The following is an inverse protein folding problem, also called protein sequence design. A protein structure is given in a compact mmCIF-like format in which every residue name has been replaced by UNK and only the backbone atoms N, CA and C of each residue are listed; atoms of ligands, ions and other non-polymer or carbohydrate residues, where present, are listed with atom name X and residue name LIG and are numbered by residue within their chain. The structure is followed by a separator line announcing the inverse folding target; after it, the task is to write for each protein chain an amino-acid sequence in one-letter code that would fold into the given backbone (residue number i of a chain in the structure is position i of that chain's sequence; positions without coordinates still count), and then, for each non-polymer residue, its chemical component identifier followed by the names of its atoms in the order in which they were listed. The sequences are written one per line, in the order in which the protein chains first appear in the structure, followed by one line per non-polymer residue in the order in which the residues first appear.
data_IF_766971163914
#
_entry.id   IF_766971163914
#
_cell.length_a   1.000
_cell.length_b   1.000
_cell.length_c   1.000
_cell.angle_alpha   90.00
_cell.angle_beta   90.00
_cell.angle_gamma   90.00
#
_symmetry.space_group_name_H-M   'P 1'
#
loop_
_entity.id
_entity.type
_entity.pdbx_description
1 polymer ?
#
# COMPACT_ATOMS: atom_id res chain seq x y z
N UNK A 1 -16.61 21.97 -16.10
CA UNK A 1 -15.48 20.91 -15.29
C UNK A 1 -15.83 19.54 -15.51
N UNK A 2 -15.60 18.43 -15.83
CA UNK A 2 -16.12 17.32 -15.87
C UNK A 2 -16.20 16.67 -14.32
N UNK A 3 -17.51 16.03 -13.64
CA UNK A 3 -17.69 15.73 -12.47
C UNK A 3 -16.63 14.46 -11.88
N UNK A 4 -16.40 13.78 -13.02
CA UNK A 4 -15.32 12.69 -13.13
C UNK A 4 -14.09 12.64 -11.90
N UNK A 5 -13.68 14.02 -12.70
CA UNK A 5 -12.36 14.18 -11.84
C UNK A 5 -12.46 14.48 -10.25
N UNK A 6 -13.37 15.04 -10.05
CA UNK A 6 -13.65 14.99 -8.10
C UNK A 6 -13.69 13.81 -7.53
N UNK A 7 -15.06 13.53 -7.98
CA UNK A 7 -15.52 11.92 -8.08
C UNK A 7 -14.31 10.92 -7.64
N UNK A 8 -13.44 10.62 -8.74
CA UNK A 8 -12.60 9.99 -8.95
C UNK A 8 -11.18 9.94 -7.86
N UNK A 9 -10.77 11.64 -7.46
CA UNK A 9 -9.83 11.97 -6.60
C UNK A 9 -10.67 11.96 -5.26
N UNK A 10 -11.88 11.76 -4.54
CA UNK A 10 -12.31 11.55 -3.57
C UNK A 10 -12.32 10.37 -3.12
N UNK A 11 -13.11 9.22 -4.44
CA UNK A 11 -12.75 7.70 -4.28
C UNK A 11 -11.13 7.18 -4.33
N UNK A 12 -10.42 7.78 -4.68
CA UNK A 12 -8.84 7.44 -4.47
C UNK A 12 -8.89 8.00 -3.10
N UNK A 13 -8.83 8.97 -2.52
CA UNK A 13 -8.71 9.64 -1.26
C UNK A 13 -9.54 8.49 -0.01
N UNK A 14 -10.29 8.00 -0.03
CA UNK A 14 -10.97 6.96 0.40
C UNK A 14 -10.40 5.45 0.44
N UNK A 15 -9.92 5.25 -1.15
CA UNK A 15 -9.46 4.00 -0.99
C UNK A 15 -7.70 3.93 -0.55
N UNK A 16 -7.54 4.87 -0.46
CA UNK A 16 -5.83 5.26 -0.13
C UNK A 16 -5.97 5.42 1.71
N UNK A 17 -6.93 5.90 1.87
CA UNK A 17 -6.90 5.70 3.72
C UNK A 17 -7.20 4.38 4.37
N UNK A 18 -7.94 3.41 3.26
CA UNK A 18 -8.47 2.37 3.83
C UNK A 18 -7.05 0.91 3.42
N UNK A 19 -6.46 1.80 2.35
CA UNK A 19 -5.15 0.69 1.96
C UNK A 19 -3.94 0.94 3.20
N UNK A 20 -3.88 2.33 3.30
CA UNK A 20 -2.63 2.57 4.31
C UNK A 20 -3.28 1.68 6.02
N UNK A 21 -4.33 1.70 6.00
CA UNK A 21 -5.23 0.60 7.47
C UNK A 21 -4.56 -0.38 7.44
N UNK A 22 -4.91 -0.64 6.21
CA UNK A 22 -4.70 -2.45 5.73
C UNK A 22 -3.21 -2.79 5.66
N UNK A 23 -2.53 -2.04 4.92
CA UNK A 23 -0.99 -1.97 5.21
C UNK A 23 -0.24 -1.75 6.38
N UNK A 24 -0.57 -0.51 7.28
CA UNK A 24 0.34 -0.89 9.05
C UNK A 24 -0.49 -1.64 9.81
N UNK A 25 -1.44 -2.14 9.41
CA UNK A 25 -1.91 -3.31 10.01
C UNK A 25 -1.63 -4.98 9.82
N UNK A 26 -0.84 -5.24 8.42
CA UNK A 26 -0.25 -6.10 7.86
C UNK A 26 1.00 -5.99 8.50
N UNK A 27 1.95 -4.88 8.27
CA UNK A 27 3.11 -4.30 8.73
C UNK A 27 3.28 -4.59 10.27
N UNK A 28 2.43 -4.65 10.80
CA UNK A 28 2.41 -4.60 12.44
C UNK A 28 2.51 -6.33 12.59
N UNK A 29 1.95 -7.18 11.44
CA UNK A 29 1.51 -8.99 12.28
C UNK A 29 2.81 -9.08 11.70
N UNK A 30 3.53 -8.49 10.64
CA UNK A 30 4.95 -9.33 9.71
C UNK A 30 5.96 -8.87 10.82
N UNK A 31 5.90 -7.37 11.15
CA UNK A 31 6.98 -7.29 12.47
C UNK A 31 6.93 -8.00 13.39
N UNK A 32 5.87 -8.59 14.12
CA UNK A 32 5.95 -9.56 15.45
C UNK A 32 5.96 -10.75 14.83
N UNK A 33 6.14 -11.62 13.96
CA UNK A 33 5.77 -12.92 13.61
C UNK A 33 7.06 -13.44 12.79
N UNK A 34 7.50 -12.06 11.88
CA UNK A 34 8.96 -12.63 10.98
C UNK A 34 9.60 -11.47 10.64
N UNK A 35 10.12 -10.53 11.98
CA UNK A 35 10.52 -9.72 11.92
C UNK A 35 12.02 -9.60 10.59
N UNK A 36 12.54 -10.78 10.99
CA UNK A 36 13.72 -11.23 9.77
C UNK A 36 13.18 -10.58 8.61
N UNK A 37 11.76 -10.75 7.93
CA UNK A 37 11.56 -10.65 6.64
C UNK A 37 11.96 -8.94 6.29
N UNK A 38 11.65 -8.19 7.50
CA UNK A 38 12.00 -6.60 7.05
C UNK A 38 12.89 -6.12 7.48
N UNK A 39 13.74 -6.84 7.78
CA UNK A 39 15.13 -6.61 7.91
C UNK A 39 16.01 -6.24 6.54
N UNK A 40 15.58 -5.33 5.39
CA UNK A 40 15.55 -5.03 4.23
C UNK A 40 16.33 -3.99 4.59
N UNK A 41 17.66 -3.80 4.03
CA UNK A 41 18.75 -2.11 3.68
C UNK A 41 18.96 -1.85 2.66
N UNK A 42 18.20 -0.90 2.12
CA UNK A 42 18.65 -0.62 0.40
C UNK A 42 19.53 0.98 0.76
N UNK A 43 19.71 1.28 -0.64
CA UNK A 43 20.23 2.51 -0.57
C UNK A 43 19.58 3.97 -0.41
N UNK A 44 18.64 3.71 -0.05
CA UNK A 44 17.60 4.82 0.55
C UNK A 44 17.08 4.80 2.05
N UNK A 45 17.91 3.65 2.82
CA UNK A 45 17.57 3.09 4.02
C UNK A 45 18.24 3.79 4.97
N UNK A 46 19.57 4.67 4.18
CA UNK A 46 19.88 5.81 5.40
C UNK A 46 19.14 6.81 5.55
N UNK A 47 18.37 7.42 4.49
CA UNK A 47 17.24 8.86 4.87
C UNK A 47 16.80 8.75 5.96
N UNK A 48 16.51 6.86 5.74
CA UNK A 48 15.13 6.81 6.93
C UNK A 48 16.03 6.02 8.05
N UNK A 49 17.19 6.72 8.62
CA UNK A 49 17.49 5.83 9.80
C UNK A 49 17.22 7.12 10.82
N UNK A 50 16.57 6.62 11.99
CA UNK A 50 16.01 7.10 13.11
C UNK A 50 14.34 7.60 12.82
N UNK A 51 13.78 6.80 11.65
CA UNK A 51 12.56 7.23 12.04
C UNK A 51 11.81 5.85 11.94
N UNK A 52 10.43 5.97 12.03
CA UNK A 52 9.67 4.42 11.97
C UNK A 52 9.61 3.48 10.65
N UNK A 53 10.69 2.45 10.66
CA UNK A 53 10.47 1.46 9.21
C UNK A 53 9.70 1.68 8.16
N UNK A 54 8.37 1.61 8.99
CA UNK A 54 7.31 1.65 8.42
C UNK A 54 7.10 2.93 6.94
N UNK A 55 8.04 3.58 6.98
CA UNK A 55 8.13 4.63 6.39
C UNK A 55 9.70 4.90 5.39
N UNK A 56 9.89 3.54 5.00
CA UNK A 56 11.28 3.13 4.43
C UNK A 56 10.87 2.60 3.24
N UNK A 57 10.98 3.31 2.01
CA UNK A 57 10.60 2.40 0.99
C UNK A 57 10.67 0.77 0.49
N UNK A 58 12.00 0.72 1.39
CA UNK A 58 12.64 -0.75 0.77
C UNK A 58 11.79 -1.49 1.70
N UNK A 59 11.22 -1.15 2.80
CA UNK A 59 10.83 -2.21 3.72
C UNK A 59 8.86 -2.13 3.49
N UNK A 60 8.53 -1.12 2.74
CA UNK A 60 7.33 -0.75 2.24
C UNK A 60 7.37 -2.02 0.92
N UNK A 61 8.17 -1.75 0.30
CA UNK A 61 8.59 -2.96 -0.86
C UNK A 61 8.22 -4.21 -0.90
N UNK A 62 9.23 -4.33 -0.01
CA UNK A 62 8.97 -6.25 0.82
C UNK A 62 8.07 -6.13 1.26
N UNK A 63 7.40 -5.35 2.57
CA UNK A 63 5.71 -5.78 2.32
C UNK A 63 4.52 -5.95 1.50
N UNK A 64 4.98 -5.08 0.48
CA UNK A 64 3.88 -5.49 -0.83
C UNK A 64 4.64 -6.97 -1.42
N UNK A 65 5.93 -6.82 -1.40
CA UNK A 65 6.04 -8.62 -2.01
C UNK A 65 5.73 -9.94 -1.06
N UNK A 66 5.61 -9.66 -0.02
CA UNK A 66 5.02 -10.56 0.95
C UNK A 66 3.34 -10.94 0.93
N UNK A 67 2.43 -9.63 0.72
CA UNK A 67 1.55 -9.25 0.30
C UNK A 67 0.65 -10.17 -0.70
N UNK A 68 1.65 -9.89 -1.73
CA UNK A 68 1.45 -10.47 -3.13
C UNK A 68 1.92 -12.20 -3.08
N UNK A 69 2.82 -12.44 -2.15
CA UNK A 69 3.55 -13.82 -2.71
C UNK A 69 2.78 -14.71 -1.73
N UNK A 70 3.23 -15.57 -1.52
CA UNK A 70 2.92 -17.20 -1.36
C UNK A 70 3.10 -16.50 0.82
N UNK A 71 4.57 -15.68 0.83
CA UNK A 71 4.67 -15.24 2.35
C UNK A 71 3.75 -15.13 3.23
N UNK A 72 2.57 -14.24 2.75
CA UNK A 72 1.52 -13.89 3.54
C UNK A 72 0.25 -15.35 4.23
N UNK A 73 0.67 -16.11 3.22
CA UNK A 73 0.11 -17.37 3.91
C UNK A 73 0.70 -18.25 5.22
N UNK A 74 2.11 -17.59 5.03
CA UNK A 74 3.13 -18.79 6.29
C UNK A 74 2.75 -17.93 7.43
N UNK A 75 2.53 -16.75 7.70
CA UNK A 75 2.05 -16.04 8.85
C UNK A 75 1.10 -16.99 9.77
N UNK A 76 0.83 -17.02 11.10
CA UNK A 76 0.25 -17.69 11.96
C UNK A 76 -1.03 -16.82 12.00
N UNK A 77 -1.16 -15.69 12.22
CA UNK A 77 -2.29 -14.65 12.60
C UNK A 77 -3.05 -14.82 11.32
N UNK A 78 -4.37 -15.78 11.35
CA UNK A 78 -5.41 -15.39 10.41
C UNK A 78 -5.75 -14.37 9.85
N UNK A 79 -5.90 -13.04 10.46
CA UNK A 79 -5.96 -11.61 10.17
C UNK A 79 -4.73 -11.11 9.02
N UNK A 80 -3.59 -11.73 8.65
CA UNK A 80 -2.77 -11.42 7.83
C UNK A 80 -3.20 -11.94 6.59
N UNK A 81 -3.65 -12.86 6.23
CA UNK A 81 -4.34 -13.40 4.76
C UNK A 81 -5.72 -12.18 4.62
N UNK A 82 -6.38 -11.67 5.35
CA UNK A 82 -7.57 -11.23 5.39
C UNK A 82 -6.90 -9.43 4.61
N UNK A 83 -5.66 -8.53 5.48
CA UNK A 83 -4.81 -7.76 5.03
C UNK A 83 -4.15 -7.81 4.05
N UNK A 84 -3.91 -8.79 3.72
CA UNK A 84 -2.56 -9.27 2.43
C UNK A 84 -3.47 -9.36 1.21
N UNK A 85 -4.94 -9.52 1.39
CA UNK A 85 -5.99 -9.77 0.26
C UNK A 85 -6.60 -8.46 0.02
N UNK A 86 -6.92 -7.06 0.81
CA UNK A 86 -7.22 -6.19 0.74
C UNK A 86 -5.73 -5.08 0.65
N UNK A 87 -4.78 -5.35 0.71
CA UNK A 87 -3.58 -4.86 -0.16
C UNK A 87 -3.76 -4.71 -1.39
N UNK A 88 -3.80 -6.95 -1.83
CA UNK A 88 -3.83 -7.28 -3.03
C UNK A 88 -4.90 -6.28 -4.23
N UNK A 89 -6.10 -5.82 -3.19
CA UNK A 89 -7.33 -5.27 -4.02
C UNK A 89 -7.43 -3.65 -3.96
N UNK A 90 -7.01 -3.31 -3.18
CA UNK A 90 -7.21 -2.07 -2.67
C UNK A 90 -6.27 -1.00 -3.33
N UNK A 91 -4.48 -1.56 -3.76
CA UNK A 91 -3.94 -1.19 -4.34
C UNK A 91 -4.11 -0.63 -6.18
N UNK A 92 -4.71 -1.50 -6.73
CA UNK A 92 -4.69 -1.58 -8.02
C UNK A 92 -6.00 -0.83 -8.45
N UNK A 93 -7.24 -0.92 -7.15
CA UNK A 93 -8.59 0.06 -7.63
C UNK A 93 -7.68 1.66 -7.16
N UNK A 94 -6.76 1.95 -6.47
CA UNK A 94 -6.07 3.27 -6.15
C UNK A 94 -5.72 3.46 -7.32
N UNK A 95 -4.95 2.80 -8.33
CA UNK A 95 -4.04 3.16 -9.42
C UNK A 95 -4.94 3.57 -10.55
N UNK A 96 -6.53 2.67 -10.84
CA UNK A 96 -7.23 2.56 -11.86
C UNK A 96 -7.74 3.91 -11.66
N UNK A 97 -8.62 4.57 -9.66
CA UNK A 97 -9.20 5.84 -9.64
C UNK A 97 -8.18 6.77 -10.36
N UNK A 98 -7.06 6.50 -9.79
CA UNK A 98 -6.13 7.39 -10.07
C UNK A 98 -6.08 8.05 -11.51
N UNK A 99 -5.83 6.80 -12.34
CA UNK A 99 -5.60 7.00 -13.94
C UNK A 99 -7.07 7.68 -14.56
N UNK A 100 -8.12 7.25 -14.05
CA UNK A 100 -9.76 7.79 -14.18
C UNK A 100 -9.63 9.07 -13.91
N UNK A 101 -9.33 9.24 -12.68
CA UNK A 101 -9.42 10.65 -12.84
C UNK A 101 -8.33 11.82 -13.61
N UNK A 102 -7.01 11.28 -13.84
CA UNK A 102 -5.76 12.07 -14.42
C UNK A 102 -6.71 12.01 -15.77
N UNK A 103 -6.97 11.46 -16.66
CA UNK A 103 -7.96 11.18 -18.14
C UNK A 103 -9.25 12.26 -18.16
N UNK A 104 -9.75 12.24 -16.63
CA UNK A 104 -10.75 12.70 -16.90
C UNK A 104 -10.57 14.30 -16.95
N UNK A 105 -9.26 14.87 -16.25
CA UNK A 105 -8.91 16.08 -16.18
C UNK A 105 -8.10 16.40 -17.02
N UNK A 106 -7.37 15.47 -18.37
CA UNK A 106 -7.21 16.16 -19.52
C UNK A 106 -7.79 16.03 -20.39
N UNK A 107 -8.96 15.60 -20.53
CA UNK A 107 -10.00 15.38 -21.14
C UNK A 107 -11.29 16.64 -21.34
N UNK A 108 -10.89 17.89 -19.68
CA UNK A 108 -11.41 19.16 -19.77
C UNK A 108 -10.36 20.31 -19.63
N UNK A 109 -9.35 19.86 -19.94
CA UNK A 109 -8.30 20.70 -20.14
C UNK A 109 -8.85 21.70 -21.40
N UNK A 110 -8.50 23.32 -21.62
CA UNK A 110 -8.74 23.85 -22.34
C UNK A 110 -7.87 23.41 -23.49
#
# INVERSE_FOLDING_TARGET
MSLVFPISILAFACVTAFYLYAFFRFYGIVKSERPDWLQVRGSLSFFYDGLSRAGDPNVQMELLRIAFGSRAGQLRTPMAASYAKRIRYLLPVGLVLFVVGLVGALASAP
#
